data_IF_330135192778
#
_entry.id   IF_330135192778
#
_cell.length_a   1.000
_cell.length_b   1.000
_cell.length_c   1.000
_cell.angle_alpha   90.00
_cell.angle_beta   90.00
_cell.angle_gamma   90.00
#
_symmetry.space_group_name_H-M   'P 1'
#
loop_
_entity.id
_entity.type
_entity.pdbx_description
1 polymer ?
#
# COMPACT_ATOMS: atom_id res chain seq x y z
N UNK A 1 -14.19 1.07 -8.48
CA UNK A 1 -13.13 1.07 -10.07
C UNK A 1 -12.19 -0.07 -9.74
N UNK A 2 -11.79 -0.66 -9.73
CA UNK A 2 -10.47 -1.33 -9.52
C UNK A 2 -9.33 -0.93 -9.38
N UNK A 3 -8.81 -0.44 -8.60
CA UNK A 3 -7.56 0.31 -8.15
C UNK A 3 -6.08 -0.47 -8.57
N UNK A 4 -5.02 -0.13 -9.39
CA UNK A 4 -4.05 -1.23 -10.11
C UNK A 4 -3.40 -0.91 -8.69
N UNK A 5 -2.58 -2.30 -8.17
CA UNK A 5 -1.34 -2.24 -7.03
C UNK A 5 -0.48 -0.86 -6.85
N UNK A 6 -0.16 -0.30 -7.98
CA UNK A 6 0.47 0.59 -8.38
C UNK A 6 -0.21 2.09 -7.28
N UNK A 7 -1.76 2.04 -7.60
CA UNK A 7 -2.13 3.21 -7.30
C UNK A 7 -2.83 3.09 -5.73
N UNK A 8 -3.42 1.79 -5.14
CA UNK A 8 -3.32 1.23 -4.03
C UNK A 8 -2.27 1.80 -3.20
N UNK A 9 -0.97 0.99 -3.69
CA UNK A 9 -0.05 1.68 -2.69
C UNK A 9 0.29 2.99 -2.89
N UNK A 10 0.15 3.95 -3.68
CA UNK A 10 0.22 5.42 -4.05
C UNK A 10 -0.63 6.25 -3.01
N UNK A 11 -1.69 5.48 -2.91
CA UNK A 11 -2.88 6.30 -1.93
C UNK A 11 -2.80 6.07 0.00
N UNK A 12 -2.09 4.02 -0.16
CA UNK A 12 -2.21 3.93 1.28
C UNK A 12 -0.48 3.65 1.68
N UNK A 13 0.38 4.19 1.07
CA UNK A 13 1.66 4.29 1.29
C UNK A 13 2.15 5.42 1.81
N UNK A 14 3.19 5.84 2.21
CA UNK A 14 3.92 7.15 1.49
C UNK A 14 5.26 6.49 1.66
N UNK A 15 5.92 7.70 0.76
CA UNK A 15 7.21 7.54 0.41
C UNK A 15 7.61 6.07 -0.20
N UNK A 16 6.91 5.70 -1.17
CA UNK A 16 6.98 4.67 -2.69
C UNK A 16 8.08 5.29 -3.41
N UNK A 17 8.54 6.14 -3.71
CA UNK A 17 9.99 6.52 -3.98
C UNK A 17 11.33 6.37 -3.21
N UNK A 18 10.99 6.37 -1.67
CA UNK A 18 12.23 5.84 -1.00
C UNK A 18 12.63 4.37 -0.65
N UNK A 19 13.78 4.18 -0.11
CA UNK A 19 14.01 2.78 0.13
C UNK A 19 13.07 1.99 0.67
N UNK A 20 12.21 2.85 1.81
CA UNK A 20 11.00 2.59 3.34
C UNK A 20 9.81 2.90 3.08
N UNK A 21 9.34 2.58 1.74
CA UNK A 21 7.62 2.70 1.91
C UNK A 21 7.52 2.92 3.57
N UNK A 22 6.17 3.81 3.61
CA UNK A 22 5.73 3.54 5.10
C UNK A 22 4.05 3.34 4.28
N UNK A 23 3.27 2.21 5.36
CA UNK A 23 1.90 1.96 5.25
C UNK A 23 0.98 3.30 6.33
N UNK A 24 0.21 3.69 5.40
CA UNK A 24 -0.46 4.95 5.91
C UNK A 24 -1.28 4.48 7.07
N UNK A 25 -1.72 3.15 6.89
CA UNK A 25 -2.95 2.32 7.72
C UNK A 25 -2.24 2.04 8.97
N UNK A 26 -1.32 1.64 9.15
CA UNK A 26 -0.53 0.63 10.26
C UNK A 26 0.75 1.41 10.78
N UNK A 27 0.98 2.61 9.90
CA UNK A 27 1.87 3.42 10.16
C UNK A 27 3.87 2.25 9.81
N UNK A 28 3.25 1.31 9.94
CA UNK A 28 4.89 0.26 9.57
C UNK A 28 5.56 0.61 8.43
N UNK A 29 7.28 0.30 8.50
CA UNK A 29 8.08 0.59 7.31
C UNK A 29 8.12 -0.50 6.60
N UNK A 30 8.22 -0.56 5.26
CA UNK A 30 8.45 -1.77 4.32
C UNK A 30 9.79 -1.84 3.64
N UNK A 31 10.89 -2.71 3.34
CA UNK A 31 11.38 -2.56 2.39
C UNK A 31 11.36 -2.83 1.00
N UNK A 32 11.53 -1.44 0.26
CA UNK A 32 11.25 -1.44 -1.32
C UNK A 32 12.13 -2.60 -1.67
N UNK A 33 11.52 -3.72 -2.67
CA UNK A 33 11.59 -4.39 -3.16
C UNK A 33 11.55 -3.89 -4.74
N UNK A 34 11.63 -4.48 -5.87
CA UNK A 34 11.52 -4.63 -7.20
C UNK A 34 9.94 -4.31 -7.65
N UNK A 35 9.23 -4.39 -6.61
CA UNK A 35 7.64 -4.54 -7.17
C UNK A 35 6.94 -4.34 -6.08
N UNK A 36 5.61 -3.99 -5.58
CA UNK A 36 4.52 -3.35 -4.87
C UNK A 36 4.17 -5.40 -4.24
N UNK A 37 4.25 -6.23 -4.96
CA UNK A 37 3.61 -7.68 -4.72
C UNK A 37 3.85 -7.49 -3.05
N UNK A 38 4.61 -7.07 -2.02
CA UNK A 38 5.13 -7.17 -0.49
C UNK A 38 4.19 -6.30 0.07
N UNK A 39 4.18 -5.11 -0.44
CA UNK A 39 3.36 -4.05 0.35
C UNK A 39 1.50 -4.49 -0.08
N UNK A 40 1.28 -5.50 -1.44
CA UNK A 40 -0.27 -5.66 -1.51
C UNK A 40 -0.07 -7.06 -0.84
N UNK A 41 0.29 -7.70 -0.34
CA UNK A 41 0.39 -8.80 0.36
C UNK A 41 -0.03 -8.42 1.91
N UNK A 42 1.27 -7.29 2.30
CA UNK A 42 0.75 -6.87 3.52
C UNK A 42 -0.77 -6.00 4.16
N UNK A 43 -1.18 -5.73 2.63
CA UNK A 43 -2.64 -4.74 3.05
C UNK A 43 -3.74 -6.05 3.29
N UNK A 44 -3.31 -6.96 2.07
CA UNK A 44 -4.19 -7.90 2.11
C UNK A 44 -4.41 -8.86 3.31
N UNK A 45 -3.07 -9.06 4.30
CA UNK A 45 -3.23 -10.07 5.43
C UNK A 45 -3.66 -9.26 6.44
N UNK A 46 -3.22 -7.98 7.16
CA UNK A 46 -3.15 -7.10 7.72
C UNK A 46 -4.28 -5.50 7.45
N UNK A 47 -4.74 -5.35 6.26
CA UNK A 47 -5.93 -4.95 6.17
C UNK A 47 -7.28 -5.13 5.09
N UNK A 48 -8.10 -6.22 5.95
CA UNK A 48 -9.01 -6.88 5.19
C UNK A 48 -9.71 -5.84 4.31
N UNK A 49 -10.35 -4.90 4.52
CA UNK A 49 -10.36 -3.40 3.95
C UNK A 49 -9.78 -2.59 2.93
N UNK A 50 -8.44 -2.96 3.13
CA UNK A 50 -7.75 -1.76 2.08
C UNK A 50 -8.31 -1.60 1.04
N UNK A 51 -9.01 -2.18 0.02
CA UNK A 51 -9.71 -1.53 -1.20
C UNK A 51 -10.87 -0.96 -1.47
N UNK A 52 -11.41 -1.07 0.08
CA UNK A 52 -12.32 0.28 0.42
C UNK A 52 -11.68 1.30 0.83
N UNK A 53 -10.90 1.19 1.37
CA UNK A 53 -9.64 2.22 1.84
C UNK A 53 -9.02 2.87 0.97
N UNK A 54 -9.12 2.46 0.33
CA UNK A 54 -8.03 2.87 -1.51
C UNK A 54 -8.92 3.47 -2.28
N UNK A 55 -10.08 2.88 -1.96
CA UNK A 55 -11.44 3.91 -2.90
C UNK A 55 -11.95 4.77 -2.34
N UNK A 56 -11.67 5.09 -1.13
CA UNK A 56 -12.10 5.83 -0.35
C UNK A 56 -11.28 7.17 -0.11
N UNK A 57 -10.11 6.88 -0.25
CA UNK A 57 -8.92 8.00 -0.63
C UNK A 57 -8.77 8.24 -1.62
N UNK A 58 -9.19 7.49 -2.90
CA UNK A 58 -8.62 7.92 -4.59
C UNK A 58 -9.83 8.97 -5.31
#
# INVERSE_FOLDING_TARGET
MKLSNREVCAILFTGLNTQRPQCNTCKRFFARGNGYTNLIMHLRSAHPSYEKQAEDAY
#
